data_IF_728122751570
#
_entry.id   IF_728122751570
#
_cell.length_a   1.000
_cell.length_b   1.000
_cell.length_c   1.000
_cell.angle_alpha   90.00
_cell.angle_beta   90.00
_cell.angle_gamma   90.00
#
_symmetry.space_group_name_H-M   'P 1'
#
loop_
_entity.id
_entity.type
_entity.pdbx_description
1 polymer ?
#
# COMPACT_ATOMS: atom_id res chain seq x y z
N UNK A 1 7.48 -14.56 -18.00
CA UNK A 1 8.69 -14.23 -16.59
C UNK A 1 6.94 -14.37 -15.61
N UNK A 2 7.27 -15.29 -14.85
CA UNK A 2 6.47 -15.71 -13.63
C UNK A 2 6.63 -14.51 -12.45
N UNK A 3 5.73 -14.51 -11.62
CA UNK A 3 5.07 -13.87 -10.48
C UNK A 3 6.41 -13.35 -9.64
N UNK A 4 7.30 -14.53 -9.40
CA UNK A 4 8.06 -15.07 -8.67
C UNK A 4 9.27 -14.38 -8.73
N UNK A 5 9.58 -14.60 -10.25
CA UNK A 5 10.52 -14.05 -10.76
C UNK A 5 10.98 -11.98 -11.02
N UNK A 6 9.41 -12.23 -10.94
CA UNK A 6 9.10 -10.36 -10.55
C UNK A 6 9.65 -9.76 -9.32
N UNK A 7 9.14 -10.68 -8.35
CA UNK A 7 9.00 -10.40 -7.25
C UNK A 7 11.06 -10.09 -6.23
N UNK A 8 11.54 -11.00 -6.65
CA UNK A 8 13.07 -11.64 -6.96
C UNK A 8 13.68 -10.20 -7.70
N UNK A 9 13.41 -9.82 -8.65
CA UNK A 9 14.05 -8.83 -9.48
C UNK A 9 13.78 -7.52 -8.86
N UNK A 10 12.69 -7.14 -7.90
CA UNK A 10 12.04 -6.35 -7.19
C UNK A 10 13.14 -6.16 -6.35
N UNK A 11 12.77 -7.58 -4.98
CA UNK A 11 13.72 -7.48 -4.01
C UNK A 11 15.26 -7.03 -4.38
N UNK A 12 15.78 -7.71 -5.44
CA UNK A 12 17.20 -7.34 -5.64
C UNK A 12 17.73 -6.38 -5.94
N UNK A 13 17.37 -5.31 -6.90
CA UNK A 13 17.54 -4.24 -7.64
C UNK A 13 16.30 -3.00 -7.61
N UNK A 14 15.24 -2.96 -6.80
CA UNK A 14 14.47 -2.02 -7.06
C UNK A 14 13.99 -1.96 -5.88
N UNK A 15 14.30 -2.64 -4.34
CA UNK A 15 13.09 -2.43 -3.58
C UNK A 15 12.54 -1.18 -2.83
N UNK A 16 13.42 -0.38 -3.06
CA UNK A 16 12.90 1.17 -2.48
C UNK A 16 12.04 1.59 -3.80
N UNK A 17 11.76 1.36 -5.13
CA UNK A 17 10.88 2.12 -6.33
C UNK A 17 10.37 0.68 -6.77
N UNK A 18 9.31 0.21 -5.97
CA UNK A 18 8.48 -0.68 -6.46
C UNK A 18 7.47 0.21 -7.15
N UNK A 19 6.85 1.07 -6.89
CA UNK A 19 5.52 2.29 -7.37
C UNK A 19 6.22 2.88 -8.58
N UNK A 20 7.71 2.68 -9.01
CA UNK A 20 8.41 3.39 -10.18
C UNK A 20 8.70 2.28 -11.35
N UNK A 21 8.28 1.38 -11.15
CA UNK A 21 8.65 -0.38 -11.97
C UNK A 21 7.52 -0.61 -12.58
N UNK A 22 6.83 0.05 -12.58
CA UNK A 22 5.44 -0.74 -13.29
C UNK A 22 4.76 0.56 -14.02
N UNK A 23 4.20 0.39 -15.33
CA UNK A 23 3.41 1.02 -16.16
C UNK A 23 2.17 0.42 -16.66
N UNK A 24 0.61 1.32 -16.40
CA UNK A 24 -0.42 1.09 -16.78
C UNK A 24 -0.29 1.06 -18.22
N UNK A 25 -0.91 -0.22 -18.81
CA UNK A 25 -0.44 -0.48 -20.60
C UNK A 25 -2.44 -0.10 -20.76
N UNK A 26 -2.39 0.38 -21.71
CA UNK A 26 -4.24 0.39 -22.55
C UNK A 26 -4.81 -0.64 -22.58
N UNK A 27 -5.71 -0.99 -22.37
CA UNK A 27 -6.12 -2.18 -22.33
C UNK A 27 -6.38 -2.86 -20.47
N UNK A 28 -5.79 -2.10 -19.57
CA UNK A 28 -5.77 -2.55 -18.26
C UNK A 28 -4.97 -3.76 -17.64
N UNK A 29 -3.91 -4.20 -18.34
CA UNK A 29 -3.07 -4.43 -17.80
C UNK A 29 -1.63 -3.52 -17.56
N UNK A 30 -0.39 -4.37 -16.44
CA UNK A 30 0.63 -3.59 -16.02
C UNK A 30 1.87 -4.00 -16.59
N UNK A 31 2.60 -3.37 -17.18
CA UNK A 31 3.77 -3.22 -17.84
C UNK A 31 4.97 -3.06 -16.87
N UNK A 32 5.63 -4.39 -16.66
CA UNK A 32 6.90 -4.38 -15.61
C UNK A 32 7.63 -3.33 -16.52
N UNK A 33 8.82 -2.28 -16.01
CA UNK A 33 9.11 -1.84 -17.24
C UNK A 33 10.53 -2.23 -16.85
N UNK A 34 11.24 -2.93 -16.47
CA UNK A 34 13.05 -3.35 -16.32
C UNK A 34 12.93 -4.62 -17.29
N UNK A 35 11.78 -5.75 -17.69
CA UNK A 35 11.95 -6.69 -18.71
C UNK A 35 10.95 -6.96 -19.29
N UNK A 36 9.60 -5.11 -19.69
CA UNK A 36 8.77 -5.24 -20.59
C UNK A 36 7.79 -6.02 -20.39
N UNK A 37 7.89 -7.00 -19.41
CA UNK A 37 6.78 -7.81 -19.10
C UNK A 37 5.33 -7.39 -19.22
N UNK A 38 4.12 -7.79 -19.09
CA UNK A 38 2.66 -7.12 -19.08
C UNK A 38 2.22 -8.61 -18.04
N UNK A 39 1.74 -7.91 -16.92
CA UNK A 39 1.09 -8.51 -16.05
C UNK A 39 -0.41 -8.08 -16.05
N UNK A 40 -1.15 -9.10 -15.80
CA UNK A 40 -2.35 -9.41 -15.24
C UNK A 40 -2.82 -8.30 -14.32
N UNK A 41 -4.42 -7.75 -14.46
CA UNK A 41 -4.62 -7.58 -12.97
C UNK A 41 -4.41 -8.46 -11.84
N UNK A 42 -4.52 -9.66 -11.68
CA UNK A 42 -4.54 -10.27 -10.59
C UNK A 42 -2.93 -10.62 -10.58
N UNK A 43 -2.16 -10.90 -11.48
CA UNK A 43 -0.84 -10.95 -11.33
C UNK A 43 -0.11 -9.96 -10.40
N UNK A 44 -0.19 -8.65 -11.00
CA UNK A 44 0.32 -7.33 -10.16
C UNK A 44 -0.39 -6.74 -8.82
N UNK A 45 -1.54 -7.43 -8.64
CA UNK A 45 -1.85 -7.51 -7.16
C UNK A 45 -1.33 -8.56 -6.39
N UNK A 46 -0.41 -9.59 -6.62
CA UNK A 46 0.01 -10.78 -6.50
C UNK A 46 1.18 -9.57 -5.66
N UNK A 47 1.66 -9.53 -6.78
CA UNK A 47 3.47 -8.43 -6.92
C UNK A 47 3.27 -7.46 -5.96
N UNK A 48 1.91 -6.66 -5.84
CA UNK A 48 1.83 -6.00 -4.96
C UNK A 48 1.58 -6.05 -3.25
N UNK A 49 1.15 -7.29 -3.30
CA UNK A 49 1.33 -7.52 -1.68
C UNK A 49 2.26 -7.71 -0.99
N UNK A 50 3.27 -8.91 -1.78
CA UNK A 50 4.74 -8.68 -1.26
C UNK A 50 5.29 -7.33 -1.22
N UNK A 51 5.10 -5.89 -1.46
CA UNK A 51 6.09 -5.16 -1.21
C UNK A 51 4.94 -3.61 -1.08
N UNK A 52 3.84 -4.08 -1.09
CA UNK A 52 3.07 -2.91 -0.02
C UNK A 52 3.28 -3.56 1.43
N UNK A 53 3.25 -2.53 2.14
CA UNK A 53 2.89 -2.66 3.69
C UNK A 53 2.02 -2.79 3.96
N UNK A 54 1.99 -4.14 5.06
CA UNK A 54 0.91 -4.61 4.91
C UNK A 54 -0.67 -3.39 5.11
N UNK A 55 -0.96 -3.17 4.49
CA UNK A 55 -1.95 -1.96 4.23
C UNK A 55 -1.96 -1.51 5.75
N UNK A 56 -1.27 -0.17 6.26
CA UNK A 56 -1.77 -0.20 7.75
C UNK A 56 -3.31 0.20 7.75
N UNK A 57 -3.87 -1.23 8.69
CA UNK A 57 -5.45 -1.43 9.24
C UNK A 57 -5.17 0.35 9.71
N UNK A 58 -5.67 0.76 8.65
CA UNK A 58 -6.42 2.11 9.04
C UNK A 58 -7.51 1.85 10.19
N UNK A 59 -6.82 1.95 11.60
CA UNK A 59 -7.37 1.81 12.69
C UNK A 59 -8.77 2.81 12.71
N UNK A 60 -9.63 2.27 12.17
CA UNK A 60 -10.81 3.16 11.45
C UNK A 60 -10.95 4.69 12.50
N UNK A 61 -10.67 5.61 12.05
CA UNK A 61 -9.91 6.73 12.98
C UNK A 61 -10.90 6.96 13.43
N UNK A 62 -10.73 7.73 15.27
CA UNK A 62 -12.01 7.78 16.21
C UNK A 62 -13.07 7.60 15.44
N UNK A 63 -13.71 6.72 15.58
CA UNK A 63 -15.66 6.94 15.78
C UNK A 63 -16.11 7.84 16.49
N UNK A 64 -17.09 8.34 15.76
CA UNK A 64 -17.69 9.57 16.50
C UNK A 64 -17.86 9.54 18.00
N UNK A 65 -18.14 8.20 18.34
CA UNK A 65 -18.31 8.21 19.86
C UNK A 65 -16.63 8.23 20.61
N UNK A 66 -15.88 7.63 19.75
CA UNK A 66 -14.30 8.14 20.48
C UNK A 66 -13.70 9.02 20.35
N UNK A 67 -13.97 9.81 19.19
CA UNK A 67 -13.54 11.53 19.00
C UNK A 67 -14.47 12.06 20.57
N UNK A 68 -15.50 11.64 20.79
CA UNK A 68 -16.55 12.46 21.93
C UNK A 68 -16.00 12.26 23.40
N UNK A 69 -15.53 11.05 23.38
CA UNK A 69 -14.60 10.67 24.73
C UNK A 69 -13.20 11.35 24.58
N UNK A 70 -12.18 11.23 23.51
CA UNK A 70 -11.48 12.24 23.45
C UNK A 70 -11.37 14.14 24.07
N UNK A 71 -12.54 14.24 23.20
CA UNK A 71 -13.06 15.57 23.28
C UNK A 71 -13.46 15.82 24.83
N UNK A 72 -14.26 14.68 25.17
CA UNK A 72 -15.08 15.13 27.26
C UNK A 72 -13.32 15.28 27.99
N UNK A 73 -12.37 14.09 27.92
CA UNK A 73 -10.73 14.04 28.42
C UNK A 73 -10.57 15.21 28.25
N UNK A 74 -9.89 15.90 26.76
CA UNK A 74 -9.11 17.05 26.45
C UNK A 74 -9.92 17.88 27.84
N UNK A 75 -11.48 18.36 27.65
CA UNK A 75 -11.89 19.41 28.64
C UNK A 75 -11.83 19.24 29.81
N UNK A 76 -11.83 17.47 30.60
CA UNK A 76 -11.47 17.80 31.61
C UNK A 76 -10.10 18.18 32.14
N UNK A 77 -9.15 17.83 31.28
CA UNK A 77 -8.02 18.03 31.67
C UNK A 77 -7.59 19.51 31.65
N UNK A 78 -8.42 20.28 30.71
CA UNK A 78 -8.19 21.28 30.59
C UNK A 78 -8.83 22.03 31.49
N UNK A 79 -9.81 21.65 32.43
CA UNK A 79 -10.49 22.67 33.39
C UNK A 79 -9.70 22.65 35.00
N UNK A 80 -8.78 22.00 35.44
CA UNK A 80 -7.85 22.09 36.21
C UNK A 80 -6.82 23.09 36.22
N UNK A 81 -7.20 24.81 35.45
CA UNK A 81 -5.96 25.49 35.79
C UNK A 81 -6.98 26.81 36.03
#
# INVERSE_FOLDING_TARGET
>A
MTVDDIIQAIRDRHGGAFWGVFHVVAGGGYKFLPTGHILTPAAYAAVRAEFAPAAEVHEPGPTAAQRKVNALRYKAENNHG
#
